data_IF_241830326307
#
_entry.id   IF_241830326307
#
_cell.length_a   1.000
_cell.length_b   1.000
_cell.length_c   1.000
_cell.angle_alpha   90.00
_cell.angle_beta   90.00
_cell.angle_gamma   90.00
#
_symmetry.space_group_name_H-M   'P 1'
#
loop_
_entity.id
_entity.type
_entity.pdbx_description
1 polymer ?
#
# COMPACT_ATOMS: atom_id res chain seq x y z
N UNK A 1 -4.85 27.00 6.58
CA UNK A 1 -5.11 26.34 5.29
C UNK A 1 -4.16 25.63 4.85
N UNK A 2 -4.46 24.53 5.45
CA UNK A 2 -3.41 23.31 5.71
C UNK A 2 -3.46 22.40 4.26
N UNK A 3 -1.97 22.43 3.70
CA UNK A 3 -2.06 21.74 2.33
C UNK A 3 -2.41 20.32 2.79
N UNK A 4 -3.80 19.47 2.33
CA UNK A 4 -3.78 18.16 2.91
C UNK A 4 -2.66 16.76 2.68
N UNK A 5 -2.18 16.91 3.64
CA UNK A 5 -0.85 15.52 3.39
C UNK A 5 -1.06 14.75 2.52
N UNK A 6 0.08 14.54 1.64
CA UNK A 6 -0.73 13.14 0.75
C UNK A 6 -0.72 11.83 1.42
N UNK A 7 -2.26 11.60 1.22
CA UNK A 7 -2.63 10.26 1.79
C UNK A 7 -1.68 8.85 1.59
N UNK A 8 -1.37 8.59 2.77
CA UNK A 8 -0.37 7.58 2.50
C UNK A 8 -1.31 6.47 2.00
N UNK A 9 -0.09 5.98 1.27
CA UNK A 9 -0.66 4.96 0.33
C UNK A 9 -0.61 3.60 0.75
N UNK A 10 -1.67 2.56 0.91
CA UNK A 10 -1.62 1.06 1.47
C UNK A 10 -0.64 0.69 0.70
N UNK A 11 0.29 -0.01 1.57
CA UNK A 11 1.54 -1.49 0.51
C UNK A 11 0.69 -2.19 -0.20
N UNK A 12 -0.37 -2.85 0.70
CA UNK A 12 -0.93 -4.04 0.39
C UNK A 12 -1.89 -3.89 -1.24
N UNK A 13 -2.25 -2.06 -1.34
CA UNK A 13 -3.50 -1.89 -2.14
C UNK A 13 -3.03 -1.38 -3.01
N UNK A 14 -2.13 -2.02 -3.89
CA UNK A 14 -1.21 -0.49 -4.63
C UNK A 14 -2.57 0.22 -5.76
N UNK A 15 -2.05 1.20 -5.29
CA UNK A 15 -2.64 3.08 -6.47
C UNK A 15 -4.08 3.07 -5.01
N UNK A 16 -4.34 2.88 -3.95
CA UNK A 16 -5.40 2.73 -3.10
C UNK A 16 -4.42 3.33 -1.91
N UNK A 17 -4.85 5.06 -1.84
CA UNK A 17 -4.83 5.10 0.01
C UNK A 17 -5.16 4.40 0.86
N UNK A 18 -4.83 4.43 2.02
CA UNK A 18 -5.12 3.99 3.35
C UNK A 18 -6.45 4.69 3.82
N UNK A 19 -7.69 3.23 3.50
CA UNK A 19 -9.11 3.30 3.98
C UNK A 19 -8.75 3.07 5.70
N UNK A 20 -8.16 2.83 6.31
CA UNK A 20 -8.43 2.04 7.66
C UNK A 20 -9.11 1.59 7.67
N UNK A 21 -8.77 -0.22 7.03
CA UNK A 21 -9.75 -1.41 7.30
C UNK A 21 -9.55 -2.37 8.35
N UNK A 22 -8.75 -1.95 8.95
CA UNK A 22 -8.32 -2.63 10.26
C UNK A 22 -8.65 -1.88 11.49
N UNK A 23 -9.38 -2.31 11.83
CA UNK A 23 -9.56 -1.55 13.16
C UNK A 23 -9.02 -0.92 14.15
N UNK A 24 -8.51 0.55 14.92
CA UNK A 24 -7.44 0.71 15.70
C UNK A 24 -6.11 1.01 14.51
N UNK A 25 -6.00 1.18 13.21
CA UNK A 25 -5.05 1.87 12.66
C UNK A 25 -5.27 3.11 12.19
N UNK A 26 -4.11 3.81 12.06
CA UNK A 26 -4.30 5.36 12.10
C UNK A 26 -3.31 5.37 10.45
N UNK A 27 -3.03 4.44 9.79
CA UNK A 27 -2.76 4.12 8.44
C UNK A 27 -1.43 2.88 8.48
N UNK A 28 -0.48 2.93 7.38
CA UNK A 28 -0.12 2.19 7.07
C UNK A 28 1.08 1.40 7.79
N UNK A 29 1.75 2.69 9.17
CA UNK A 29 2.78 2.38 9.78
C UNK A 29 2.47 1.26 11.34
N UNK A 30 1.25 1.59 11.56
CA UNK A 30 0.48 0.94 13.11
C UNK A 30 -0.78 -0.18 12.07
N UNK A 31 -0.15 -0.76 11.24
CA UNK A 31 -1.48 -1.28 10.34
C UNK A 31 -0.89 -2.57 10.58
N UNK A 32 -2.00 -3.76 11.59
CA UNK A 32 -1.67 -5.22 12.28
C UNK A 32 -1.55 -6.36 10.27
N UNK A 33 -2.61 -6.14 9.45
CA UNK A 33 -2.16 -6.60 7.80
C UNK A 33 -0.70 -5.91 7.61
N UNK A 34 -0.30 -4.98 7.67
CA UNK A 34 1.19 -4.82 6.59
C UNK A 34 2.07 -5.29 8.29
N UNK A 35 2.33 -5.24 9.20
CA UNK A 35 2.94 -5.81 9.90
C UNK A 35 2.96 -7.48 9.54
N UNK A 36 2.24 -8.04 9.49
CA UNK A 36 1.89 -9.57 8.81
C UNK A 36 2.43 -9.57 7.56
N UNK A 37 2.07 -9.41 6.34
CA UNK A 37 2.89 -9.40 5.61
C UNK A 37 3.91 -8.83 5.01
N UNK A 38 4.86 -7.59 5.81
CA UNK A 38 6.06 -7.27 5.73
C UNK A 38 6.79 -8.70 6.58
N UNK A 39 6.54 -9.13 8.27
CA UNK A 39 7.24 -9.99 8.56
C UNK A 39 7.70 -11.31 7.78
N UNK A 40 6.51 -11.72 6.70
CA UNK A 40 6.69 -12.92 6.25
C UNK A 40 7.60 -12.32 4.60
N UNK A 41 8.58 -13.73 4.23
CA UNK A 41 9.18 -12.76 3.36
C UNK A 41 9.07 -13.16 1.96
N UNK A 42 8.29 -14.21 2.09
CA UNK A 42 7.03 -14.81 0.80
C UNK A 42 5.89 -13.50 0.37
N UNK A 43 5.29 -13.77 1.42
CA UNK A 43 3.74 -12.04 1.39
C UNK A 43 4.76 -10.97 0.66
N UNK A 44 5.62 -10.50 1.27
CA UNK A 44 6.92 -9.47 1.11
C UNK A 44 6.56 -9.25 -0.44
N UNK A 45 7.57 -10.62 -0.68
CA UNK A 45 7.87 -10.74 -2.17
C UNK A 45 6.66 -10.51 -3.19
N UNK A 46 5.87 -10.85 -2.43
CA UNK A 46 4.53 -11.47 -3.56
C UNK A 46 3.48 -10.19 -3.72
N UNK A 47 3.83 -9.48 -2.84
CA UNK A 47 3.13 -7.87 -2.87
C UNK A 47 4.12 -7.27 -3.27
N UNK A 48 5.44 -6.76 -3.40
CA UNK A 48 6.28 -6.21 -4.30
C UNK A 48 6.04 -6.26 -6.07
N UNK A 49 5.69 -7.87 -6.00
CA UNK A 49 5.93 -8.22 -7.57
C UNK A 49 4.53 -7.47 -8.14
N UNK A 50 3.58 -7.87 -7.31
CA UNK A 50 1.82 -7.13 -7.47
C UNK A 50 1.98 -5.24 -7.78
N UNK A 51 2.95 -4.95 -7.02
CA UNK A 51 3.02 -3.49 -7.05
C UNK A 51 4.41 -3.02 -8.20
N UNK A 52 4.98 -3.94 -8.38
CA UNK A 52 5.93 -3.44 -10.15
C UNK A 52 4.99 -3.66 -10.91
N UNK A 53 4.10 -5.05 -11.23
CA UNK A 53 3.29 -4.96 -12.22
C UNK A 53 2.29 -3.77 -11.92
N UNK A 54 1.44 -3.71 -11.10
CA UNK A 54 0.70 -2.48 -11.18
C UNK A 54 1.16 -0.83 -11.62
N UNK A 55 2.89 -0.67 -11.15
CA UNK A 55 3.38 0.23 -11.80
C UNK A 55 3.37 -0.04 -12.88
N UNK A 56 3.89 -1.10 -13.48
CA UNK A 56 4.03 -1.37 -15.09
C UNK A 56 2.69 -0.66 -15.69
N UNK A 57 1.40 -1.26 -15.52
CA UNK A 57 0.41 -1.33 -16.16
C UNK A 57 0.05 0.13 -16.37
N UNK A 58 0.40 0.97 -15.23
CA UNK A 58 0.07 2.47 -15.14
C UNK A 58 0.44 3.23 -15.87
N UNK A 59 1.96 2.28 -16.11
CA UNK A 59 3.47 3.60 -16.91
C UNK A 59 2.46 3.54 -18.01
N UNK A 60 2.15 2.37 -18.39
CA UNK A 60 1.17 1.94 -20.12
C UNK A 60 0.67 2.45 -20.59
N UNK A 61 -0.74 2.79 -19.70
CA UNK A 61 -2.21 3.55 -19.69
C UNK A 61 -1.64 5.18 -19.40
N UNK A 62 -0.56 5.15 -19.49
CA UNK A 62 -0.05 6.70 -19.38
C UNK A 62 0.83 7.46 -20.77
N UNK A 63 1.30 6.47 -21.61
CA UNK A 63 1.68 6.27 -22.61
C UNK A 63 0.97 6.60 -24.03
#
# INVERSE_FOLDING_TARGET
>A
MTTPRPDALCPIRPGEPCTLCFPGADGPANCGLVYLVQDDEELKAAVNAQRAEFNRKARLARA
#
